data_IF_142332351920
#
_entry.id   IF_142332351920
#
_cell.length_a   1.000
_cell.length_b   1.000
_cell.length_c   1.000
_cell.angle_alpha   90.00
_cell.angle_beta   90.00
_cell.angle_gamma   90.00
#
_symmetry.space_group_name_H-M   'P 1'
#
loop_
_entity.id
_entity.type
_entity.pdbx_description
1 polymer ?
#
# COMPACT_ATOMS: atom_id res chain seq x y z
N UNK A 1 26.95 36.92 39.67
CA UNK A 1 27.47 35.41 40.06
C UNK A 1 27.98 34.37 38.92
N UNK A 2 28.56 34.70 37.95
CA UNK A 2 29.00 33.52 37.30
C UNK A 2 29.47 32.50 37.13
N UNK A 3 28.07 31.03 37.35
CA UNK A 3 28.72 29.76 37.33
C UNK A 3 29.65 29.68 36.07
N UNK A 4 30.81 28.91 36.04
CA UNK A 4 31.96 28.73 35.12
C UNK A 4 31.41 28.20 34.04
N UNK A 5 31.16 28.51 32.92
CA UNK A 5 31.14 27.71 31.44
C UNK A 5 31.47 26.24 31.09
N UNK A 6 32.94 26.29 31.92
CA UNK A 6 33.90 25.16 32.35
C UNK A 6 33.46 24.16 33.25
N UNK A 7 32.38 24.59 34.41
CA UNK A 7 31.84 23.51 35.01
C UNK A 7 30.77 22.82 34.48
N UNK A 8 29.97 23.79 33.94
CA UNK A 8 29.06 23.14 32.88
C UNK A 8 29.21 22.46 31.66
N UNK A 9 30.17 22.68 30.97
CA UNK A 9 30.86 21.94 29.85
C UNK A 9 31.18 20.54 30.14
N UNK A 10 31.97 20.55 31.44
CA UNK A 10 32.45 19.32 32.10
C UNK A 10 31.77 18.40 32.64
N UNK A 11 30.60 19.05 33.14
CA UNK A 11 29.29 18.14 33.72
C UNK A 11 28.70 17.73 32.38
N UNK A 12 28.57 18.63 31.28
CA UNK A 12 27.73 18.09 30.07
C UNK A 12 28.81 16.66 29.34
N UNK A 13 30.21 17.11 29.15
CA UNK A 13 31.19 15.87 29.20
C UNK A 13 30.71 14.74 30.23
N UNK A 14 30.62 14.46 30.89
CA UNK A 14 30.94 13.69 32.12
C UNK A 14 29.16 12.90 31.93
N UNK A 15 28.25 13.83 31.42
CA UNK A 15 26.69 13.27 31.78
C UNK A 15 26.89 12.25 30.34
N UNK A 16 27.45 13.05 29.04
CA UNK A 16 27.65 12.35 27.64
C UNK A 16 28.44 10.92 27.86
N UNK A 17 29.55 11.02 28.64
CA UNK A 17 30.65 9.55 29.02
C UNK A 17 29.84 8.69 29.73
N UNK A 18 28.82 9.18 30.83
CA UNK A 18 28.09 7.94 31.67
C UNK A 18 26.54 7.45 30.76
N UNK A 19 26.48 8.69 29.53
CA UNK A 19 24.86 7.79 28.74
C UNK A 19 25.92 6.74 27.73
N UNK A 20 26.88 7.25 27.06
CA UNK A 20 27.67 6.27 26.00
C UNK A 20 28.06 4.79 27.09
N UNK A 21 28.57 5.10 27.90
CA UNK A 21 28.81 3.92 29.20
C UNK A 21 27.71 3.01 28.90
N UNK A 22 25.88 3.35 29.60
CA UNK A 22 24.99 2.90 29.73
C UNK A 22 24.24 2.49 28.35
N UNK A 23 24.32 3.13 27.50
CA UNK A 23 24.26 2.61 26.06
C UNK A 23 24.90 1.57 25.84
N UNK A 24 26.58 1.44 25.91
CA UNK A 24 27.16 0.65 25.39
C UNK A 24 26.76 -0.69 26.35
N UNK A 25 26.91 -0.59 27.81
CA UNK A 25 26.34 -1.59 28.01
C UNK A 25 25.07 -2.69 28.08
N UNK A 26 23.69 -1.21 27.98
CA UNK A 26 23.05 -2.17 27.49
C UNK A 26 22.88 -2.89 26.24
N UNK A 27 23.46 -2.38 25.28
CA UNK A 27 24.06 -3.24 24.04
C UNK A 27 24.83 -4.15 24.14
N UNK A 28 25.77 -4.24 24.94
CA UNK A 28 26.82 -5.04 25.21
C UNK A 28 26.13 -6.55 24.52
N UNK A 29 25.38 -7.12 24.95
CA UNK A 29 25.07 -8.55 25.14
C UNK A 29 24.05 -8.74 23.98
N UNK A 30 24.03 -7.81 22.94
CA UNK A 30 23.89 -7.90 21.43
C UNK A 30 24.21 -7.58 20.79
N UNK A 31 25.87 -7.08 21.29
CA UNK A 31 26.92 -6.65 20.45
C UNK A 31 27.54 -8.03 20.23
N UNK A 32 27.77 -8.85 21.47
CA UNK A 32 28.81 -10.01 21.71
C UNK A 32 28.14 -10.72 21.04
N UNK A 33 26.61 -10.91 20.83
CA UNK A 33 25.69 -12.36 20.14
C UNK A 33 25.73 -11.74 18.42
N UNK A 34 26.57 -10.53 18.11
CA UNK A 34 26.50 -10.41 16.56
C UNK A 34 27.10 -11.06 15.41
N UNK A 35 28.10 -11.78 16.27
CA UNK A 35 29.03 -13.00 15.56
C UNK A 35 28.09 -14.44 15.04
N UNK A 36 26.87 -14.55 16.15
CA UNK A 36 26.35 -15.75 15.60
C UNK A 36 24.81 -15.94 14.50
N UNK A 37 25.13 -16.90 14.30
CA UNK A 37 23.55 -16.74 13.01
C UNK A 37 22.37 -16.15 13.65
N UNK A 38 22.43 -16.16 15.03
CA UNK A 38 20.63 -15.92 15.65
C UNK A 38 21.26 -13.86 15.74
N UNK A 39 22.85 -13.46 15.88
CA UNK A 39 22.91 -12.20 15.96
C UNK A 39 22.63 -11.51 14.86
N UNK A 40 22.51 -11.97 13.53
CA UNK A 40 22.29 -11.64 12.21
C UNK A 40 20.44 -11.08 11.92
N UNK A 41 19.89 -11.82 12.86
CA UNK A 41 18.49 -11.44 13.38
C UNK A 41 18.31 -10.44 13.93
N UNK A 42 19.45 -10.32 14.63
CA UNK A 42 19.08 -9.48 15.98
C UNK A 42 19.39 -7.73 15.72
N UNK A 43 20.50 -7.88 14.48
CA UNK A 43 21.37 -6.64 13.90
C UNK A 43 19.49 -6.02 13.38
N UNK A 44 19.03 -6.74 12.80
CA UNK A 44 17.76 -5.82 12.06
C UNK A 44 16.50 -5.06 12.40
N UNK A 45 16.81 -6.23 14.22
CA UNK A 45 15.95 -5.69 15.12
C UNK A 45 16.38 -4.30 15.98
N UNK A 46 17.98 -3.93 15.78
CA UNK A 46 18.52 -3.02 16.03
C UNK A 46 18.55 -1.94 15.30
N UNK A 47 18.51 -2.05 13.44
CA UNK A 47 18.26 -1.27 12.85
C UNK A 47 16.94 -0.70 13.01
N UNK A 48 15.76 -1.34 13.03
CA UNK A 48 14.80 -1.19 13.41
C UNK A 48 14.31 -0.26 14.88
N UNK A 49 14.70 -0.98 15.76
CA UNK A 49 13.96 -0.49 16.34
C UNK A 49 15.36 1.36 16.74
N UNK A 50 16.62 1.29 16.60
CA UNK A 50 17.50 3.07 16.52
C UNK A 50 16.24 3.74 15.65
N UNK A 51 16.10 2.96 13.85
CA UNK A 51 15.08 3.95 13.62
C UNK A 51 13.43 4.07 14.63
N UNK A 52 13.16 2.98 14.62
CA UNK A 52 11.75 3.42 15.17
C UNK A 52 11.86 4.87 16.37
N UNK A 53 13.47 4.41 17.27
CA UNK A 53 13.30 5.70 18.33
C UNK A 53 13.76 6.97 17.94
N UNK A 54 13.78 7.10 16.74
CA UNK A 54 14.12 8.46 15.55
C UNK A 54 12.46 8.80 15.07
N UNK A 55 11.52 7.92 15.42
CA UNK A 55 10.63 8.01 14.54
C UNK A 55 9.25 8.69 16.23
N UNK A 56 8.67 9.32 15.96
CA UNK A 56 8.10 9.60 17.21
C UNK A 56 6.65 8.83 17.35
N UNK A 57 7.08 7.54 17.92
CA UNK A 57 6.21 6.45 17.94
C UNK A 57 4.50 6.62 18.57
N UNK A 58 4.56 7.70 18.88
CA UNK A 58 2.89 8.30 19.65
C UNK A 58 2.03 8.95 19.35
N UNK A 59 1.98 8.73 17.76
CA UNK A 59 1.51 9.28 16.61
C UNK A 59 -0.43 8.68 16.58
N UNK A 60 -1.13 8.20 18.13
CA UNK A 60 -2.23 7.62 18.06
C UNK A 60 -2.58 8.70 19.73
N UNK A 61 -2.07 9.62 19.50
CA UNK A 61 -2.14 10.10 21.37
C UNK A 61 -3.14 11.12 20.99
N UNK A 62 -2.99 12.12 19.51
CA UNK A 62 -4.33 12.86 19.02
C UNK A 62 -5.12 12.50 17.67
N UNK A 63 -6.39 12.39 17.81
CA UNK A 63 -6.89 12.56 16.88
C UNK A 63 -8.31 13.65 16.54
N UNK A 64 -8.31 14.45 15.35
CA UNK A 64 -9.58 15.27 14.99
C UNK A 64 -10.58 14.56 14.97
N UNK A 65 -12.11 15.13 15.75
CA UNK A 65 -13.25 14.96 15.97
C UNK A 65 -14.03 15.64 14.31
N UNK A 66 -15.12 14.87 14.00
CA UNK A 66 -16.04 15.20 12.77
C UNK A 66 -16.20 16.88 13.15
N UNK A 67 -15.94 17.43 14.02
CA UNK A 67 -16.46 18.96 14.61
C UNK A 67 -14.94 19.55 14.19
N UNK A 68 -13.59 19.12 13.91
CA UNK A 68 -12.48 19.68 14.11
C UNK A 68 -11.66 20.00 15.22
N UNK A 69 -12.27 19.49 16.49
CA UNK A 69 -11.96 19.52 17.54
C UNK A 69 -10.54 18.34 17.88
N UNK A 70 -9.44 19.20 18.60
CA UNK A 70 -8.43 18.02 18.61
C UNK A 70 -8.65 17.08 19.74
N UNK A 71 -9.09 15.70 19.91
CA UNK A 71 -9.20 14.73 20.76
C UNK A 71 -8.14 14.16 21.42
N UNK A 72 -8.04 13.97 22.71
CA UNK A 72 -7.01 13.45 23.56
C UNK A 72 -7.11 11.85 24.22
N UNK A 73 -7.98 12.00 24.46
CA UNK A 73 -8.81 10.90 25.74
C UNK A 73 -8.80 9.24 24.80
N UNK A 74 -8.07 8.35 25.40
CA UNK A 74 -8.19 7.07 24.50
C UNK A 74 -9.79 6.03 23.85
N UNK A 75 -10.29 6.62 24.76
CA UNK A 75 -11.87 6.41 24.16
C UNK A 75 -12.60 6.82 23.11
N UNK A 76 -12.70 8.50 23.66
CA UNK A 76 -13.08 9.20 22.64
C UNK A 76 -12.47 9.61 20.85
N UNK A 77 -11.16 8.94 20.93
CA UNK A 77 -10.09 8.61 20.01
C UNK A 77 -10.75 7.10 18.81
N UNK A 78 -10.91 6.10 20.41
CA UNK A 78 -11.67 4.33 19.49
C UNK A 78 -12.63 4.44 19.00
N UNK A 79 -14.12 5.45 19.49
CA UNK A 79 -15.05 5.56 19.23
C UNK A 79 -14.92 6.86 17.84
N UNK A 80 -14.06 8.02 17.36
CA UNK A 80 -14.04 8.34 16.54
C UNK A 80 -13.58 7.97 15.41
N UNK A 81 -12.55 7.20 15.55
CA UNK A 81 -11.97 5.85 13.91
C UNK A 81 -12.58 4.60 14.03
N UNK A 82 -13.91 4.36 14.83
CA UNK A 82 -14.72 3.67 14.70
C UNK A 82 -16.25 3.97 13.57
N UNK A 83 -16.19 5.29 13.98
CA UNK A 83 -17.37 5.93 13.41
C UNK A 83 -16.62 5.62 11.99
N UNK A 84 -15.15 6.83 11.43
CA UNK A 84 -15.15 7.00 10.56
C UNK A 84 -14.67 5.70 9.81
N UNK A 85 -14.42 4.60 10.27
CA UNK A 85 -14.43 3.22 9.69
C UNK A 85 -15.68 1.93 8.99
N UNK A 86 -16.77 2.55 10.07
CA UNK A 86 -17.65 1.88 9.76
C UNK A 86 -18.50 2.69 8.22
N UNK A 87 -18.54 4.13 8.56
CA UNK A 87 -18.61 5.09 7.19
C UNK A 87 -17.76 4.62 5.99
N UNK A 88 -16.11 4.06 6.51
CA UNK A 88 -15.85 3.94 4.97
C UNK A 88 -15.99 2.93 4.31
N UNK A 89 -16.39 1.69 5.46
CA UNK A 89 -16.82 0.47 5.04
C UNK A 89 -18.12 -0.09 4.23
N UNK A 90 -18.67 0.81 4.63
CA UNK A 90 -20.39 0.35 4.98
C UNK A 90 -20.83 1.13 3.71
N UNK A 91 -20.59 2.36 3.48
CA UNK A 91 -21.05 3.32 2.80
C UNK A 91 -20.54 2.92 1.15
N UNK A 92 -21.52 2.62 0.00
CA UNK A 92 -20.89 2.54 -1.19
C UNK A 92 -21.17 3.72 -1.92
N UNK A 93 -20.55 4.20 -3.26
CA UNK A 93 -20.81 5.31 -3.93
C UNK A 93 -22.30 4.92 -4.88
N UNK A 94 -22.65 6.00 -4.77
CA UNK A 94 -24.51 5.77 -5.61
C UNK A 94 -23.79 5.34 -6.84
N UNK A 95 -24.68 3.91 -7.11
CA UNK A 95 -24.61 4.01 -8.49
C UNK A 95 -25.63 3.14 -9.08
N UNK A 96 -26.08 3.06 -10.64
CA UNK A 96 -27.48 2.26 -10.69
C UNK A 96 -27.49 0.84 -10.31
N UNK A 97 -28.47 0.08 -10.38
CA UNK A 97 -28.75 -1.25 -10.26
C UNK A 97 -27.60 -1.80 -11.11
N UNK A 98 -26.46 -2.96 -10.51
CA UNK A 98 -25.90 -3.30 -11.11
C UNK A 98 -26.33 -4.92 -11.88
N UNK A 99 -26.08 -5.28 -12.69
CA UNK A 99 -26.20 -6.22 -13.71
C UNK A 99 -26.52 -7.43 -12.95
N UNK A 100 -27.97 -8.60 -13.55
CA UNK A 100 -27.49 -9.89 -12.92
C UNK A 100 -27.35 -10.38 -14.04
N UNK A 101 -25.81 -11.04 -13.70
CA UNK A 101 -25.45 -12.06 -14.57
C UNK A 101 -25.77 -13.50 -13.72
N UNK A 102 -26.58 -14.69 -14.52
CA UNK A 102 -26.74 -15.79 -14.37
C UNK A 102 -25.64 -16.73 -13.50
N UNK A 103 -26.24 -17.48 -12.73
CA UNK A 103 -25.72 -18.68 -11.85
C UNK A 103 -24.80 -19.36 -12.73
N UNK A 104 -23.99 -19.86 -12.32
CA UNK A 104 -23.35 -21.08 -12.71
C UNK A 104 -23.26 -21.71 -12.24
N UNK A 105 -23.23 -23.21 -12.85
CA UNK A 105 -23.39 -24.62 -12.17
C UNK A 105 -22.41 -25.13 -12.30
N UNK A 106 -22.11 -25.85 -11.16
CA UNK A 106 -20.67 -26.81 -11.68
C UNK A 106 -20.23 -27.36 -10.10
N UNK A 107 -19.60 -28.60 -10.00
CA UNK A 107 -19.14 -29.56 -8.65
C UNK A 107 -18.64 -28.63 -8.21
N UNK A 108 -18.88 -28.53 -7.05
CA UNK A 108 -17.94 -27.89 -6.14
C UNK A 108 -17.17 -28.91 -4.87
N UNK A 109 -15.81 -29.19 -5.23
CA UNK A 109 -15.52 -30.21 -4.51
C UNK A 109 -15.68 -30.30 -2.98
N UNK A 110 -15.53 -31.13 -1.71
CA UNK A 110 -14.57 -31.19 -0.53
C UNK A 110 -13.60 -30.69 -0.43
N UNK A 111 -13.30 -29.35 0.62
CA UNK A 111 -12.15 -29.24 0.92
C UNK A 111 -10.70 -30.13 1.23
N UNK A 112 -9.70 -30.08 0.45
CA UNK A 112 -8.69 -32.00 1.08
C UNK A 112 -7.65 -30.89 1.78
N UNK A 113 -7.23 -32.03 2.46
CA UNK A 113 -6.18 -31.53 4.08
C UNK A 113 -4.93 -31.43 3.16
N UNK A 114 -4.61 -31.85 1.59
CA UNK A 114 -3.98 -31.46 0.56
C UNK A 114 -3.52 -29.76 0.40
N UNK A 115 -4.99 -28.89 0.08
CA UNK A 115 -5.46 -27.51 -0.11
C UNK A 115 -5.13 -26.79 1.57
N UNK A 116 -5.92 -27.30 2.39
CA UNK A 116 -5.14 -27.03 3.83
C UNK A 116 -3.96 -26.76 4.03
N UNK A 117 -2.95 -27.53 3.88
CA UNK A 117 -1.98 -28.15 3.72
C UNK A 117 -0.57 -26.63 2.85
N UNK A 118 -1.54 -26.42 1.39
CA UNK A 118 -0.86 -25.76 0.73
C UNK A 118 -1.15 -24.21 1.17
N UNK A 119 -2.62 -24.48 1.44
CA UNK A 119 -2.58 -22.78 1.94
C UNK A 119 -1.68 -22.27 3.70
N UNK A 120 -1.68 -23.08 4.54
CA UNK A 120 -0.63 -23.43 5.65
C UNK A 120 0.16 -22.69 5.03
N UNK A 121 1.07 -23.75 3.85
CA UNK A 121 2.58 -23.06 3.31
C UNK A 121 2.54 -21.89 3.26
N UNK A 122 1.57 -21.19 2.20
CA UNK A 122 1.64 -20.22 1.58
C UNK A 122 1.46 -18.73 2.48
N UNK A 123 0.92 -19.34 3.87
CA UNK A 123 0.89 -18.07 5.15
C UNK A 123 2.22 -17.63 5.47
N UNK A 124 2.57 -16.33 5.47
CA UNK A 124 3.61 -16.11 5.85
C UNK A 124 4.01 -16.25 7.34
N UNK A 125 5.35 -16.74 7.89
CA UNK A 125 5.44 -16.89 9.20
C UNK A 125 5.34 -15.41 10.16
N UNK A 126 4.73 -15.21 11.18
CA UNK A 126 4.57 -14.11 12.12
C UNK A 126 3.90 -13.12 11.76
N UNK A 127 2.72 -13.65 11.13
CA UNK A 127 1.57 -13.18 11.12
C UNK A 127 0.61 -12.43 12.54
N UNK A 128 0.08 -11.15 12.65
CA UNK A 128 -0.50 -11.18 13.86
C UNK A 128 -2.15 -11.96 14.25
N UNK A 129 -1.92 -12.60 15.59
CA UNK A 129 -3.14 -13.58 16.06
C UNK A 129 -4.49 -12.54 16.22
N UNK A 130 -5.76 -12.80 15.56
CA UNK A 130 -6.70 -12.58 15.93
C UNK A 130 -7.18 -13.50 17.52
N UNK A 131 -7.68 -12.30 17.90
CA UNK A 131 -7.91 -13.25 19.55
C UNK A 131 -8.31 -14.49 19.46
N UNK A 132 -7.70 -15.68 20.21
CA UNK A 132 -7.62 -16.84 19.88
C UNK A 132 -8.77 -17.91 19.86
N UNK A 133 -8.98 -18.98 19.17
CA UNK A 133 -9.34 -20.50 19.89
C UNK A 133 -10.59 -21.37 20.08
N UNK A 134 -11.33 -20.79 19.09
CA UNK A 134 -13.03 -21.44 18.90
C UNK A 134 -13.68 -20.86 17.90
N UNK A 135 -14.38 -21.84 17.19
CA UNK A 135 -14.97 -21.67 15.83
C UNK A 135 -16.87 -21.65 16.49
N UNK A 136 -17.59 -21.42 15.37
CA UNK A 136 -17.52 -19.91 14.75
C UNK A 136 -18.65 -18.79 14.81
N UNK A 137 -18.41 -18.42 16.40
CA UNK A 137 -18.77 -16.95 16.62
C UNK A 137 -17.66 -15.74 16.00
N UNK A 138 -16.36 -16.19 15.85
CA UNK A 138 -15.20 -15.76 15.84
C UNK A 138 -15.05 -14.83 14.61
N UNK A 139 -15.35 -15.87 13.49
CA UNK A 139 -15.32 -14.96 12.07
C UNK A 139 -16.30 -14.02 11.36
N UNK A 140 -17.24 -13.45 13.05
CA UNK A 140 -17.82 -11.98 12.71
C UNK A 140 -17.07 -10.97 13.59
N UNK A 141 -15.57 -11.00 14.17
CA UNK A 141 -14.70 -10.62 14.92
C UNK A 141 -13.81 -10.19 13.91
N UNK A 142 -13.24 -9.30 14.03
CA UNK A 142 -12.19 -8.93 13.54
C UNK A 142 -11.59 -7.29 14.39
N UNK A 143 -9.99 -7.70 14.23
CA UNK A 143 -9.24 -6.31 15.30
C UNK A 143 -9.27 -5.43 13.78
N UNK A 144 -9.47 -4.33 13.54
CA UNK A 144 -9.43 -3.10 12.73
C UNK A 144 -7.76 -2.66 13.55
N UNK A 145 -6.86 -2.40 12.96
CA UNK A 145 -5.40 -1.50 13.33
C UNK A 145 -5.68 -0.52 12.52
N UNK A 146 -4.97 1.03 12.52
CA UNK A 146 -4.97 2.05 11.85
C UNK A 146 -3.07 2.11 11.73
N UNK A 147 -3.41 1.90 10.37
CA UNK A 147 -1.59 1.90 9.78
C UNK A 147 -2.05 3.52 9.25
N UNK A 148 -0.55 4.39 10.46
CA UNK A 148 -0.21 5.49 9.41
C UNK A 148 0.63 5.41 8.18
N UNK A 149 0.02 6.11 7.28
CA UNK A 149 0.72 5.93 5.58
C UNK A 149 1.29 6.77 5.52
N UNK A 150 2.56 7.09 6.32
CA UNK A 150 3.66 8.04 6.31
C UNK A 150 4.01 9.28 5.53
N UNK A 151 2.48 9.86 5.38
CA UNK A 151 2.26 11.20 4.74
C UNK A 151 1.13 11.69 5.47
N UNK A 152 0.49 13.01 5.13
CA UNK A 152 -0.60 13.67 5.86
C UNK A 152 -0.51 14.00 7.58
N UNK A 153 -1.64 14.57 7.27
CA UNK A 153 -1.68 15.52 9.55
C UNK A 153 -2.22 14.12 9.89
N UNK A 154 -0.70 13.74 10.79
CA UNK A 154 -1.37 12.60 12.06
C UNK A 154 -2.32 13.10 12.66
N UNK A 155 -3.20 13.77 12.93
CA UNK A 155 -4.31 13.81 13.97
C UNK A 155 -5.84 13.28 12.63
N UNK A 156 -5.61 13.49 11.40
CA UNK A 156 -6.58 13.05 10.57
C UNK A 156 -6.69 11.23 10.49
N UNK A 157 -8.01 10.62 10.88
CA UNK A 157 -8.04 9.52 10.73
C UNK A 157 -8.18 9.39 8.89
N UNK A 158 -8.26 9.96 8.07
CA UNK A 158 -8.02 10.01 6.30
C UNK A 158 -6.18 9.74 6.30
N UNK A 159 -5.48 9.66 6.94
CA UNK A 159 -3.86 9.65 7.36
C UNK A 159 -3.51 8.15 7.40
N UNK A 160 -4.33 7.42 8.08
CA UNK A 160 -4.17 5.81 8.49
C UNK A 160 -5.35 4.73 7.27
N UNK A 161 -4.55 3.47 7.15
CA UNK A 161 -5.16 2.40 6.91
C UNK A 161 -5.94 1.80 7.55
N UNK A 162 -7.01 1.56 8.03
CA UNK A 162 -7.58 0.12 8.37
C UNK A 162 -7.11 -0.44 7.68
N UNK A 163 -6.32 -1.66 8.46
CA UNK A 163 -6.35 -3.11 8.74
C UNK A 163 -6.73 -4.05 9.37
N UNK A 164 -8.03 -4.84 8.41
CA UNK A 164 -8.57 -5.61 9.29
C UNK A 164 -7.45 -6.98 9.67
N UNK A 165 -7.83 -7.65 10.90
CA UNK A 165 -6.94 -8.19 11.17
C UNK A 165 -8.10 -9.84 11.43
N UNK A 166 -7.72 -10.89 10.69
CA UNK A 166 -8.95 -11.70 10.74
C UNK A 166 -7.90 -13.00 11.37
N UNK A 167 -8.74 -13.67 12.01
CA UNK A 167 -8.66 -15.03 12.99
C UNK A 167 -7.87 -16.04 11.63
N UNK A 168 -7.15 -17.32 12.14
CA UNK A 168 -6.48 -17.98 11.43
C UNK A 168 -7.38 -18.96 10.45
N UNK A 169 -8.18 -19.37 11.46
CA UNK A 169 -9.41 -19.91 10.42
C UNK A 169 -10.11 -19.66 9.24
N UNK A 170 -10.08 -18.03 8.97
CA UNK A 170 -10.38 -17.39 8.42
C UNK A 170 -9.16 -17.02 7.34
N UNK A 171 -7.99 -16.67 7.58
CA UNK A 171 -7.37 -16.50 6.36
C UNK A 171 -6.59 -18.16 5.95
N UNK A 172 -7.23 -19.32 6.20
CA UNK A 172 -6.87 -20.44 6.07
C UNK A 172 -7.96 -20.72 4.80
N UNK A 173 -9.39 -20.24 5.27
CA UNK A 173 -10.24 -20.21 4.30
C UNK A 173 -10.34 -19.30 2.81
N UNK A 174 -9.67 -18.55 3.29
CA UNK A 174 -9.71 -17.15 2.09
C UNK A 174 -8.22 -17.68 1.21
N UNK A 175 -7.27 -18.16 1.47
CA UNK A 175 -6.36 -19.00 0.93
C UNK A 175 -6.94 -19.99 0.08
N UNK A 176 -7.69 -21.07 0.71
CA UNK A 176 -8.32 -22.41 -0.02
C UNK A 176 -8.85 -21.76 -1.31
N UNK A 177 -9.71 -20.66 -0.85
CA UNK A 177 -10.86 -20.01 -2.07
C UNK A 177 -10.12 -19.64 -3.15
N UNK A 178 -9.09 -18.76 -2.39
CA UNK A 178 -7.97 -17.91 -3.88
C UNK A 178 -7.70 -18.39 -4.48
N UNK A 179 -6.82 -19.93 -4.11
CA UNK A 179 -6.13 -20.56 -4.70
C UNK A 179 -7.14 -21.54 -5.58
N UNK A 180 -9.10 -21.74 -5.47
CA UNK A 180 -9.14 -22.27 -6.55
C UNK A 180 -10.22 -21.33 -7.32
N UNK A 181 -10.29 -19.81 -7.12
CA UNK A 181 -10.81 -18.87 -7.75
C UNK A 181 -9.86 -18.38 -9.20
N UNK A 182 -8.30 -18.69 -8.51
CA UNK A 182 -7.40 -17.98 -9.44
C UNK A 182 -7.15 -19.88 -10.53
N UNK A 183 -7.50 -20.44 -10.34
CA UNK A 183 -7.82 -21.63 -11.17
C UNK A 183 -8.53 -21.62 -12.75
N UNK A 184 -9.78 -20.45 -11.88
CA UNK A 184 -11.02 -20.42 -13.13
C UNK A 184 -11.04 -19.09 -13.37
N UNK A 185 -10.63 -17.98 -12.94
CA UNK A 185 -10.66 -16.75 -13.03
C UNK A 185 -9.14 -16.09 -14.03
N UNK A 186 -9.34 -16.06 -15.49
CA UNK A 186 -8.64 -15.70 -16.32
C UNK A 186 -8.65 -13.62 -15.96
N UNK A 187 -7.03 -13.17 -16.08
CA UNK A 187 -6.93 -11.85 -16.20
C UNK A 187 -6.17 -11.55 -17.31
N UNK A 188 -6.53 -10.07 -17.70
CA UNK A 188 -5.77 -9.36 -18.77
C UNK A 188 -4.70 -10.10 -19.20
N UNK A 189 -3.86 -10.02 -19.98
CA UNK A 189 -2.50 -10.39 -20.42
C UNK A 189 -1.60 -8.68 -19.52
N UNK A 190 -2.30 -7.91 -19.88
CA UNK A 190 -2.26 -6.05 -18.91
C UNK A 190 -1.77 -6.12 -18.25
N UNK A 191 -2.49 -6.84 -16.70
CA UNK A 191 -2.70 -7.06 -15.81
C UNK A 191 -1.26 -7.70 -14.80
N UNK A 192 -0.96 -6.62 -14.03
CA UNK A 192 0.87 -7.01 -13.61
C UNK A 192 0.63 -6.81 -12.10
N UNK A 193 -0.73 -6.27 -11.69
CA UNK A 193 -0.84 -6.40 -10.25
C UNK A 193 -1.43 -7.34 -10.04
N UNK A 194 -0.84 -8.21 -8.75
CA UNK A 194 -1.42 -9.32 -8.02
C UNK A 194 -1.20 -11.05 -9.18
N UNK A 195 -0.26 -10.62 -10.16
CA UNK A 195 -0.45 -11.61 -11.11
C UNK A 195 1.24 -12.77 -10.46
N UNK A 196 0.86 -14.16 -10.74
CA UNK A 196 1.59 -14.72 -10.53
C UNK A 196 2.71 -14.45 -11.67
N UNK A 197 3.86 -14.73 -11.13
CA UNK A 197 5.60 -14.56 -12.41
C UNK A 197 5.26 -12.88 -13.25
N UNK A 198 4.48 -12.19 -12.86
CA UNK A 198 4.41 -10.86 -12.94
C UNK A 198 4.41 -9.18 -12.03
N UNK A 199 5.44 -8.56 -11.76
CA UNK A 199 5.99 -7.69 -11.33
C UNK A 199 5.72 -6.07 -11.80
N UNK A 200 6.33 -5.45 -10.69
CA UNK A 200 5.88 -4.06 -11.02
C UNK A 200 6.87 -3.36 -11.91
N UNK A 201 8.15 -4.78 -12.00
CA UNK A 201 9.68 -4.28 -13.26
C UNK A 201 8.65 -4.29 -14.65
N UNK A 202 7.93 -5.17 -15.15
CA UNK A 202 7.10 -5.79 -15.99
C UNK A 202 6.14 -4.05 -16.54
N UNK A 203 5.68 -3.59 -15.68
CA UNK A 203 4.87 -2.83 -16.30
C UNK A 203 5.58 -1.31 -16.37
N UNK A 204 6.69 -1.22 -15.41
CA UNK A 204 7.54 -0.05 -15.52
C UNK A 204 7.98 -0.35 -17.04
N UNK A 205 8.61 -1.42 -18.03
CA UNK A 205 9.44 -2.00 -18.50
C UNK A 205 8.40 -1.66 -19.48
N UNK A 206 7.02 -2.36 -19.62
CA UNK A 206 6.39 -1.96 -20.44
C UNK A 206 6.21 -0.10 -21.25
N UNK A 207 5.85 0.80 -20.43
CA UNK A 207 5.45 1.92 -20.01
C UNK A 207 7.01 2.42 -20.84
N UNK A 208 8.09 2.42 -20.30
CA UNK A 208 9.75 2.37 -21.16
C UNK A 208 9.90 2.16 -22.59
N UNK A 209 9.37 0.97 -22.79
CA UNK A 209 9.23 0.88 -24.01
C UNK A 209 8.88 1.41 -25.47
N UNK A 210 7.78 1.68 -24.78
CA UNK A 210 6.56 2.28 -25.21
C UNK A 210 6.96 3.62 -25.65
N UNK A 211 7.98 4.84 -24.35
CA UNK A 211 7.80 6.11 -24.47
C UNK A 211 9.89 5.90 -25.25
N UNK A 212 10.15 5.21 -25.36
CA UNK A 212 11.32 5.08 -26.46
C UNK A 212 11.15 4.69 -27.89
N UNK A 213 10.42 3.83 -28.45
CA UNK A 213 9.51 3.61 -29.51
C UNK A 213 8.78 4.61 -29.94
N UNK A 214 8.80 5.24 -29.52
CA UNK A 214 7.52 6.73 -30.23
C UNK A 214 8.29 7.61 -30.43
N UNK A 215 9.36 7.89 -29.21
CA UNK A 215 10.59 9.20 -29.20
C UNK A 215 11.39 8.63 -30.46
N UNK A 216 12.10 7.44 -30.79
CA UNK A 216 12.95 7.14 -31.94
C UNK A 216 12.00 7.18 -33.57
N UNK A 217 10.38 7.80 -33.32
CA UNK A 217 9.91 7.95 -34.42
C UNK A 217 9.39 8.96 -34.42
N UNK A 218 9.88 9.75 -33.59
CA UNK A 218 9.58 10.94 -33.33
C UNK A 218 7.74 11.30 -33.13
N UNK A 219 6.96 10.35 -33.08
CA UNK A 219 6.04 10.40 -32.46
C UNK A 219 5.50 10.68 -30.96
N UNK A 220 4.20 11.31 -30.63
CA UNK A 220 3.83 12.06 -29.47
C UNK A 220 2.83 10.79 -28.65
N UNK A 221 3.16 10.52 -27.70
CA UNK A 221 2.55 9.31 -26.70
C UNK A 221 1.81 10.29 -25.48
N UNK A 222 0.98 10.06 -24.93
CA UNK A 222 -0.08 10.38 -23.84
C UNK A 222 -0.06 9.58 -23.13
N UNK A 223 0.34 9.73 -22.01
CA UNK A 223 0.46 8.70 -20.87
C UNK A 223 -0.95 9.66 -19.70
N UNK A 224 -1.84 8.71 -19.27
CA UNK A 224 -2.97 9.03 -17.69
C UNK A 224 -2.65 8.10 -16.66
N UNK A 225 -2.26 8.53 -16.25
CA UNK A 225 -1.62 7.59 -14.39
C UNK A 225 -3.25 7.75 -13.78
N UNK A 226 -4.25 6.56 -13.70
CA UNK A 226 -5.18 6.62 -12.86
C UNK A 226 -4.94 6.20 -11.79
N UNK A 227 -5.82 6.78 -10.94
CA UNK A 227 -5.73 6.30 -9.06
C UNK A 227 -7.67 5.89 -8.78
N UNK A 228 -7.25 4.68 -8.32
CA UNK A 228 -9.03 4.67 -7.85
C UNK A 228 -9.40 5.43 -6.10
N UNK A 229 -10.19 6.19 -6.12
CA UNK A 229 -10.70 6.64 -4.42
C UNK A 229 -11.36 5.21 -3.76
N UNK A 230 -10.26 5.01 -2.90
CA UNK A 230 -10.86 4.25 -1.84
C UNK A 230 -11.12 2.85 -2.37
N UNK A 231 -10.08 2.34 -2.86
CA UNK A 231 -10.72 1.43 -4.23
C UNK A 231 -10.60 -0.77 -3.42
N UNK A 232 -10.32 0.07 -2.00
CA UNK A 232 -10.78 -1.73 -1.56
C UNK A 232 -11.80 -1.85 -0.51
N UNK A 233 -12.13 -0.45 -0.37
CA UNK A 233 -12.98 0.40 0.78
C UNK A 233 -14.32 0.28 0.38
N UNK A 234 -14.32 0.77 -0.82
CA UNK A 234 -15.70 1.56 -1.00
C UNK A 234 -15.93 0.47 -3.08
N UNK A 235 -15.76 -0.91 -2.95
CA UNK A 235 -16.30 -1.93 -3.78
C UNK A 235 -17.76 -1.99 -3.73
N UNK A 236 -18.74 -2.08 -4.50
CA UNK A 236 -20.02 -2.53 -4.28
C UNK A 236 -19.71 -4.08 -4.31
N UNK A 237 -20.43 -5.05 -3.20
CA UNK A 237 -20.69 -5.82 -3.15
C UNK A 237 -20.99 -6.94 -4.64
N UNK A 238 -22.49 -6.14 -5.00
CA UNK A 238 -23.00 -6.67 -5.67
C UNK A 238 -22.11 -6.43 -7.20
N UNK A 239 -20.83 -5.42 -7.51
CA UNK A 239 -20.07 -5.76 -8.90
C UNK A 239 -19.48 -7.34 -8.18
N UNK A 240 -18.98 -7.46 -7.34
CA UNK A 240 -18.02 -8.64 -6.82
C UNK A 240 -18.46 -9.65 -7.50
N UNK A 241 -19.73 -10.26 -7.17
CA UNK A 241 -20.70 -11.41 -7.43
C UNK A 241 -21.27 -11.34 -9.01
N UNK A 242 -21.36 -10.21 -9.53
CA UNK A 242 -21.01 -9.92 -10.44
C UNK A 242 -20.20 -10.25 -11.57
N UNK A 243 -19.14 -10.01 -11.10
CA UNK A 243 -17.81 -9.92 -11.74
C UNK A 243 -17.14 -11.34 -11.78
N UNK A 244 -17.59 -12.36 -10.71
CA UNK A 244 -17.35 -13.74 -10.67
C UNK A 244 -18.01 -14.72 -11.29
N UNK A 245 -19.54 -13.99 -11.24
CA UNK A 245 -20.33 -15.20 -12.55
C UNK A 245 -19.82 -14.98 -14.38
N UNK A 246 -19.87 -13.95 -14.02
CA UNK A 246 -19.10 -13.35 -15.47
C UNK A 246 -17.75 -14.51 -16.05
N UNK A 247 -16.70 -14.72 -14.83
CA UNK A 247 -15.63 -15.41 -15.05
C UNK A 247 -16.46 -16.74 -15.05
N UNK A 248 -16.96 -17.15 -14.83
CA UNK A 248 -17.71 -18.72 -15.12
C UNK A 248 -17.43 -18.98 -13.58
N UNK A 249 -17.22 -18.72 -12.33
CA UNK A 249 -17.65 -19.24 -11.31
C UNK A 249 -18.69 -19.76 -10.41
N UNK A 250 -18.68 -20.97 -10.10
CA UNK A 250 -19.56 -21.56 -9.75
C UNK A 250 -20.64 -21.10 -8.76
N UNK A 251 -21.60 -21.42 -8.36
CA UNK A 251 -22.70 -20.62 -7.58
C UNK A 251 -22.17 -20.28 -5.99
N UNK A 252 -21.53 -22.06 -6.02
CA UNK A 252 -21.20 -22.22 -4.54
C UNK A 252 -19.78 -21.24 -4.07
N UNK A 253 -19.07 -21.27 -4.72
CA UNK A 253 -17.86 -20.03 -3.93
C UNK A 253 -18.48 -18.91 -4.40
N UNK A 254 -19.05 -18.25 -5.19
CA UNK A 254 -19.75 -16.78 -4.97
C UNK A 254 -20.89 -16.79 -3.54
N UNK A 255 -21.71 -18.00 -3.15
CA UNK A 255 -22.29 -18.20 -1.69
C UNK A 255 -21.16 -18.21 -0.53
N UNK A 256 -19.49 -18.75 -0.62
CA UNK A 256 -19.09 -19.13 0.26
C UNK A 256 -18.26 -17.02 0.17
N UNK A 257 -17.76 -16.87 -0.65
CA UNK A 257 -17.31 -15.88 -0.83
C UNK A 257 -18.41 -14.89 0.10
N UNK A 258 -19.44 -14.53 -0.51
CA UNK A 258 -21.26 -13.86 0.27
C UNK A 258 -21.13 -13.67 2.01
N UNK A 259 -20.26 -15.27 2.14
CA UNK A 259 -20.69 -15.61 3.88
C UNK A 259 -19.02 -14.46 4.29
N UNK A 260 -17.79 -14.32 3.71
CA UNK A 260 -16.95 -13.43 3.86
C UNK A 260 -17.41 -12.04 4.40
N UNK A 261 -18.24 -11.77 3.60
CA UNK A 261 -19.15 -10.53 3.84
C UNK A 261 -20.44 -10.29 4.35
N UNK A 262 -21.29 -10.68 4.94
CA UNK A 262 -22.11 -10.60 5.61
C UNK A 262 -22.25 -9.80 6.98
N UNK A 263 -22.35 -8.89 6.89
CA UNK A 263 -23.72 -8.03 7.69
C UNK A 263 -24.46 -6.41 6.96
N UNK A 264 -25.30 -6.20 7.72
CA UNK A 264 -26.40 -5.28 7.09
C UNK A 264 -26.56 -4.40 6.01
N UNK A 265 -27.46 -4.48 4.98
CA UNK A 265 -27.11 -3.57 3.86
C UNK A 265 -28.14 -2.15 3.87
N UNK A 266 -27.93 -0.78 3.23
CA UNK A 266 -28.68 0.31 3.19
C UNK A 266 -28.19 0.62 1.73
N UNK A 267 -29.13 0.45 0.73
CA UNK A 267 -29.00 1.18 -0.55
C UNK A 267 -29.31 2.17 -0.78
N UNK A 268 -28.75 3.04 -1.74
CA UNK A 268 -29.10 4.48 -1.88
C UNK A 268 -28.82 4.82 -3.81
N UNK A 269 -29.97 5.44 -4.45
CA UNK A 269 -30.01 5.82 -5.62
C UNK A 269 -29.78 7.48 -6.13
N UNK A 270 -28.89 7.50 -7.03
CA UNK A 270 -29.60 8.49 -7.89
C UNK A 270 -28.95 8.36 -9.40
N UNK A 271 -28.92 9.45 -10.02
CA UNK A 271 -29.33 9.70 -11.40
C UNK A 271 -28.45 10.73 -12.11
N UNK A 272 -28.26 10.24 -13.73
CA UNK A 272 -27.84 11.15 -14.95
C UNK A 272 -26.29 11.51 -14.91
N UNK A 273 -25.62 11.77 -16.09
CA UNK A 273 -26.00 12.16 -17.36
C UNK A 273 -24.86 12.37 -18.18
N UNK A 274 -24.66 12.06 -19.73
CA UNK A 274 -23.01 12.14 -20.03
C UNK A 274 -23.33 13.30 -21.09
N UNK A 275 -21.62 13.76 -21.24
CA UNK A 275 -21.29 14.92 -22.21
C UNK A 275 -19.97 14.56 -22.88
N UNK A 276 -19.75 14.56 -24.36
CA UNK A 276 -18.59 14.16 -24.70
C UNK A 276 -17.30 15.29 -25.03
N UNK A 277 -16.35 14.91 -25.31
CA UNK A 277 -15.17 14.92 -26.54
C UNK A 277 -14.07 14.12 -26.70
N UNK A 278 -13.54 14.23 -27.73
CA UNK A 278 -12.29 13.36 -28.31
C UNK A 278 -10.65 14.01 -28.22
N UNK A 279 -10.00 13.11 -28.34
CA UNK A 279 -8.48 12.63 -27.86
C UNK A 279 -8.76 12.30 -26.28
N UNK A 280 -7.09 12.37 -25.05
CA UNK A 280 -7.16 11.31 -24.17
C UNK A 280 -7.95 11.50 -22.89
N UNK A 281 -8.84 12.71 -22.87
CA UNK A 281 -9.84 12.92 -22.30
C UNK A 281 -11.25 12.13 -22.28
N UNK A 282 -11.23 11.86 -23.88
CA UNK A 282 -12.55 10.71 -24.01
C UNK A 282 -12.17 9.66 -23.18
N UNK A 283 -11.23 8.71 -23.27
CA UNK A 283 -10.81 7.46 -23.03
C UNK A 283 -10.94 8.05 -21.34
N UNK A 284 -10.09 9.39 -20.41
CA UNK A 284 -10.35 8.96 -19.22
C UNK A 284 -11.84 9.54 -18.70
N UNK A 285 -12.57 10.28 -19.43
CA UNK A 285 -14.43 9.95 -19.08
C UNK A 285 -14.74 8.70 -19.60
N UNK A 286 -14.36 8.08 -20.12
CA UNK A 286 -15.40 6.89 -20.32
C UNK A 286 -14.74 5.96 -19.14
N UNK A 287 -14.07 5.72 -19.16
CA UNK A 287 -13.26 4.90 -18.03
C UNK A 287 -14.07 5.83 -16.40
N UNK A 288 -13.93 6.96 -16.52
CA UNK A 288 -14.57 7.65 -15.08
C UNK A 288 -16.32 6.85 -15.13
N UNK A 289 -16.49 7.35 -16.11
CA UNK A 289 -18.25 6.83 -16.46
C UNK A 289 -18.74 5.81 -16.24
N UNK A 290 -17.69 4.75 -16.94
CA UNK A 290 -17.59 3.31 -16.51
C UNK A 290 -17.55 3.00 -15.38
N UNK A 291 -16.51 3.36 -14.61
CA UNK A 291 -16.51 3.35 -13.03
C UNK A 291 -17.90 3.70 -12.37
N UNK A 292 -18.41 4.81 -12.42
CA UNK A 292 -19.34 5.61 -11.85
C UNK A 292 -20.38 4.82 -11.89
N UNK A 293 -20.77 3.91 -13.09
CA UNK A 293 -21.73 2.99 -13.42
C UNK A 293 -21.89 2.00 -12.78
N UNK A 294 -20.74 1.48 -11.77
CA UNK A 294 -20.63 0.03 -11.08
C UNK A 294 -20.27 0.36 -9.73
N UNK A 295 -20.53 1.57 -9.03
CA UNK A 295 -19.75 2.23 -8.24
C UNK A 295 -18.61 2.68 -7.80
N UNK A 296 -17.91 2.42 -8.30
CA UNK A 296 -16.30 3.07 -8.20
C UNK A 296 -15.72 4.44 -8.84
N UNK A 297 -15.12 5.07 -8.37
CA UNK A 297 -14.42 6.40 -8.48
C UNK A 297 -13.28 6.53 -8.49
N UNK A 298 -12.95 7.69 -9.54
CA UNK A 298 -11.44 7.94 -9.73
C UNK A 298 -11.27 9.16 -8.95
N UNK A 299 -9.75 9.04 -8.53
CA UNK A 299 -9.26 9.89 -7.45
C UNK A 299 -8.75 11.27 -8.22
N UNK A 300 -9.51 12.03 -8.50
CA UNK A 300 -9.25 13.15 -9.56
C UNK A 300 -8.10 14.17 -9.12
N UNK A 301 -7.50 14.16 -7.80
CA UNK A 301 -6.86 14.54 -7.28
C UNK A 301 -4.99 13.92 -7.76
N UNK A 302 -5.03 12.34 -7.59
CA UNK A 302 -4.10 12.18 -8.00
C UNK A 302 -3.48 11.44 -9.51
N UNK A 303 -4.93 11.75 -10.21
CA UNK A 303 -4.97 11.25 -11.41
C UNK A 303 -4.70 11.92 -12.16
N UNK A 304 -3.23 11.80 -12.94
CA UNK A 304 -2.40 13.13 -13.23
C UNK A 304 -2.23 11.95 -14.95
N UNK A 305 -1.81 13.82 -15.93
CA UNK A 305 -1.68 13.32 -17.46
C UNK A 305 -0.28 13.48 -17.77
N UNK A 306 0.06 12.71 -18.68
CA UNK A 306 1.61 13.27 -19.05
C UNK A 306 1.46 13.31 -20.90
N UNK A 307 2.29 14.19 -21.58
CA UNK A 307 2.45 14.48 -22.71
C UNK A 307 4.12 14.23 -23.00
N UNK A 308 4.13 12.92 -23.79
CA UNK A 308 5.18 12.62 -24.28
C UNK A 308 5.66 13.34 -25.76
N UNK A 309 5.78 14.85 -25.98
CA UNK A 309 5.92 15.16 -27.48
C UNK A 309 7.68 16.14 -27.43
N UNK A 310 7.48 15.99 -28.97
CA UNK A 310 8.65 16.83 -29.70
C UNK A 310 8.74 18.27 -29.31
N UNK A 311 7.60 18.88 -29.19
CA UNK A 311 6.69 20.15 -29.18
C UNK A 311 5.95 19.93 -28.04
N UNK A 312 6.28 20.86 -27.39
CA UNK A 312 4.79 21.23 -26.12
C UNK A 312 3.95 22.48 -26.75
N UNK A 313 2.69 21.63 -26.54
CA UNK A 313 1.73 22.43 -26.66
C UNK A 313 0.64 22.92 -25.19
N UNK A 314 -0.09 24.11 -25.87
CA UNK A 314 -0.65 24.19 -24.06
C UNK A 314 -2.51 23.94 -24.54
N UNK A 315 -2.25 22.45 -24.06
CA UNK A 315 -3.93 21.82 -24.38
C UNK A 315 -3.64 20.99 -22.15
N UNK A 316 -5.02 21.23 -21.84
CA UNK A 316 -5.65 20.80 -20.32
C UNK A 316 -6.47 19.81 -21.01
N UNK A 317 -6.11 18.75 -20.07
CA UNK A 317 -7.06 17.58 -20.04
C UNK A 317 -8.30 17.76 -18.89
N UNK A 318 -9.88 17.49 -18.89
CA UNK A 318 -10.90 17.57 -17.76
C UNK A 318 -11.24 16.64 -17.54
N UNK A 319 -11.18 16.21 -16.58
CA UNK A 319 -12.60 15.29 -15.88
C UNK A 319 -13.62 15.78 -15.36
N UNK A 320 -15.23 15.63 -16.02
CA UNK A 320 -15.89 16.53 -15.67
C UNK A 320 -15.81 17.91 -16.20
N UNK A 321 -16.02 19.08 -14.61
CA UNK A 321 -15.28 20.28 -14.79
C UNK A 321 -13.96 20.21 -14.07
N UNK A 322 -13.02 19.43 -13.22
CA UNK A 322 -11.85 19.38 -12.83
C UNK A 322 -10.97 19.12 -14.08
N UNK A 323 -9.97 19.67 -13.58
CA UNK A 323 -8.70 19.99 -14.99
C UNK A 323 -7.95 18.64 -13.76
N UNK A 324 -7.42 17.93 -14.87
CA UNK A 324 -6.17 17.02 -14.47
C UNK A 324 -4.85 18.09 -14.76
N UNK A 325 -4.40 17.26 -13.50
CA UNK A 325 -2.56 18.24 -13.38
C UNK A 325 -1.69 16.97 -14.38
N UNK A 326 -1.44 18.22 -15.12
CA UNK A 326 -0.40 17.87 -16.22
C UNK A 326 0.91 17.37 -15.59
N UNK A 327 1.36 16.36 -15.40
CA UNK A 327 2.54 15.90 -15.05
C UNK A 327 3.70 15.84 -16.27
N UNK A 328 5.01 16.81 -16.09
CA UNK A 328 6.51 16.47 -16.33
C UNK A 328 7.28 15.03 -15.82
N UNK A 329 7.05 14.84 -14.71
CA UNK A 329 7.73 13.88 -14.33
C UNK A 329 6.31 12.91 -13.30
N UNK A 330 6.28 11.79 -13.32
CA UNK A 330 5.47 11.19 -12.30
C UNK A 330 6.33 9.76 -11.81
N UNK A 331 5.43 9.76 -10.59
CA UNK A 331 6.55 8.48 -10.14
C UNK A 331 5.55 7.33 -9.95
N UNK A 332 5.71 6.24 -11.12
CA UNK A 332 5.08 5.19 -11.43
C UNK A 332 5.95 3.73 -10.97
N UNK A 333 4.95 3.36 -9.83
CA UNK A 333 4.91 1.76 -8.94
C UNK A 333 6.78 1.93 -8.56
N UNK A 334 6.83 3.19 -8.06
CA UNK A 334 8.24 3.59 -7.56
C UNK A 334 9.68 3.66 -8.39
N UNK A 335 9.36 3.68 -10.12
CA UNK A 335 9.86 4.29 -10.93
C UNK A 335 9.57 6.18 -11.51
N UNK A 336 10.71 7.06 -11.61
CA UNK A 336 10.39 7.80 -12.50
C UNK A 336 9.94 8.09 -13.52
N UNK A 337 8.88 8.36 -14.28
CA UNK A 337 8.37 8.28 -15.58
C UNK A 337 8.67 9.40 -16.07
N UNK A 338 9.21 10.55 -17.22
CA UNK A 338 9.47 12.11 -17.58
C UNK A 338 8.85 12.23 -18.80
N UNK A 339 8.22 13.19 -19.03
CA UNK A 339 7.68 13.81 -20.09
C UNK A 339 8.47 13.55 -21.28
N UNK A 340 10.25 13.90 -21.37
CA UNK A 340 11.28 13.74 -22.08
C UNK A 340 11.49 12.44 -22.47
N UNK A 341 11.27 11.86 -21.34
CA UNK A 341 11.93 9.54 -21.53
C UNK A 341 13.56 9.85 -21.09
N UNK A 342 13.97 10.92 -20.34
CA UNK A 342 15.41 10.74 -20.70
C UNK A 342 15.53 10.45 -19.28
N UNK A 343 15.98 9.36 -18.80
CA UNK A 343 16.40 8.42 -17.34
C UNK A 343 16.97 9.13 -16.31
N UNK A 344 17.79 10.22 -16.45
CA UNK A 344 18.65 11.29 -15.53
C UNK A 344 18.34 11.65 -14.26
N UNK A 345 16.84 11.92 -14.33
CA UNK A 345 16.08 12.07 -13.71
C UNK A 345 15.67 11.36 -12.27
N UNK A 346 15.49 9.68 -13.39
CA UNK A 346 15.30 8.81 -12.56
C UNK A 346 16.54 8.47 -11.45
N UNK A 347 17.76 8.26 -11.94
CA UNK A 347 18.95 7.99 -11.57
C UNK A 347 19.20 9.05 -10.44
N UNK A 348 18.53 10.28 -10.48
CA UNK A 348 18.52 10.76 -9.50
C UNK A 348 17.57 10.88 -8.64
N UNK A 349 16.62 10.24 -8.53
CA UNK A 349 16.08 9.90 -7.74
C UNK A 349 16.06 8.68 -7.03
N UNK A 350 16.47 7.25 -7.89
CA UNK A 350 17.21 6.25 -7.40
C UNK A 350 17.95 6.03 -6.26
N UNK A 351 19.53 6.91 -6.26
CA UNK A 351 20.43 7.80 -5.40
C UNK A 351 19.52 8.48 -4.01
N UNK A 352 18.81 9.39 -4.51
CA UNK A 352 18.20 9.89 -3.22
C UNK A 352 17.59 8.77 -2.45
N UNK A 353 16.57 7.47 -3.21
CA UNK A 353 15.98 6.56 -2.12
C UNK A 353 16.95 5.73 -1.44
N UNK A 354 17.89 5.85 -2.59
CA UNK A 354 19.55 5.07 -1.47
C UNK A 354 19.81 5.10 -0.32
N UNK A 355 19.80 6.63 -0.72
CA UNK A 355 20.65 7.78 0.56
C UNK A 355 19.76 7.58 1.91
N UNK A 356 18.20 7.93 1.46
CA UNK A 356 17.48 8.19 2.66
C UNK A 356 17.24 6.65 3.35
N UNK A 357 17.41 5.33 2.56
CA UNK A 357 17.47 3.92 3.81
C UNK A 357 18.89 4.18 4.18
N UNK A 358 20.19 4.51 3.48
CA UNK A 358 21.37 4.60 4.17
C UNK A 358 21.22 5.29 5.33
N UNK A 359 20.64 6.52 5.50
CA UNK A 359 20.70 7.39 6.57
C UNK A 359 19.57 6.63 7.46
N UNK A 360 18.89 6.28 7.52
CA UNK A 360 18.04 5.18 8.20
C UNK A 360 18.70 3.74 8.84
N UNK A 361 19.89 3.62 8.41
CA UNK A 361 20.65 2.22 8.91
C UNK A 361 21.99 3.22 9.23
N UNK A 362 22.15 4.22 9.21
CA UNK A 362 23.80 4.87 9.50
C UNK A 362 24.12 4.66 10.85
N UNK A 363 22.90 4.66 11.89
CA UNK A 363 23.51 4.36 13.47
C UNK A 363 23.83 3.17 13.67
N UNK A 364 23.95 2.03 12.53
CA UNK A 364 24.45 0.70 12.84
C UNK A 364 25.20 0.45 11.52
N UNK A 365 25.53 1.17 10.67
CA UNK A 365 26.41 1.40 9.35
C UNK A 365 27.55 1.53 9.47
N UNK A 366 27.97 2.93 10.36
CA UNK A 366 28.40 3.55 10.91
C UNK A 366 29.43 3.46 12.09
N UNK A 367 28.78 2.00 12.64
CA UNK A 367 28.97 1.65 14.30
C UNK A 367 30.12 0.63 13.93
N UNK A 368 31.05 1.27 15.26
CA UNK A 368 32.61 0.47 15.25
C UNK A 368 32.44 -0.90 15.46
N UNK A 369 31.73 -1.18 16.22
CA UNK A 369 31.26 -2.25 17.05
C UNK A 369 30.55 -3.06 15.67
N UNK A 370 30.03 -2.85 15.31
CA UNK A 370 29.01 -3.87 14.18
C UNK A 370 30.24 -4.02 13.48
N UNK A 371 30.40 -5.86 13.86
CA UNK A 371 31.19 -6.49 12.28
C UNK A 371 31.28 -5.97 10.85
N UNK A 372 31.91 -6.29 10.03
CA UNK A 372 31.91 -5.68 8.82
C UNK A 372 31.10 -6.70 7.76
N UNK A 373 31.21 -8.10 7.80
CA UNK A 373 29.88 -8.85 7.39
C UNK A 373 28.46 -8.63 7.61
N UNK A 374 28.57 -7.93 8.61
CA UNK A 374 27.13 -7.51 8.79
C UNK A 374 26.38 -6.16 8.06
N UNK A 375 27.58 -5.23 8.64
CA UNK A 375 27.44 -4.31 7.51
C UNK A 375 27.17 -4.48 5.89
N UNK A 376 28.29 -5.27 5.58
CA UNK A 376 28.10 -5.02 4.31
C UNK A 376 26.48 -6.33 3.86
N UNK A 377 26.27 -7.04 4.97
CA UNK A 377 24.77 -7.80 4.70
C UNK A 377 23.40 -6.64 4.48
N UNK A 378 23.75 -5.52 5.35
CA UNK A 378 22.70 -4.50 5.70
C UNK A 378 22.50 -4.04 4.54
N UNK A 379 23.79 -3.39 4.05
CA UNK A 379 23.76 -2.87 2.78
C UNK A 379 23.21 -3.37 1.62
N UNK A 380 23.89 -5.04 1.82
CA UNK A 380 22.67 -5.36 0.18
C UNK A 380 21.54 -5.95 0.47
N UNK A 381 20.70 -5.76 1.58
CA UNK A 381 19.55 -5.92 1.87
C UNK A 381 18.42 -4.68 2.19
N UNK A 382 19.28 -3.93 2.44
CA UNK A 382 18.00 -2.25 2.78
C UNK A 382 18.50 -1.61 2.02
N UNK A 383 19.86 -1.00 0.94
CA UNK A 383 20.34 -0.18 1.01
C UNK A 383 20.11 -0.57 -1.09
N UNK A 384 21.09 -1.33 -1.53
CA UNK A 384 21.46 -1.73 -2.38
C UNK A 384 19.83 -2.42 -3.23
N UNK A 385 18.93 -2.68 -2.95
CA UNK A 385 17.41 -3.16 -3.59
C UNK A 385 17.12 -1.90 -4.14
N UNK A 386 17.16 -0.90 -3.28
CA UNK A 386 16.61 0.47 -3.41
C UNK A 386 17.05 0.96 -4.42
N UNK A 387 18.46 1.08 -4.46
CA UNK A 387 19.56 1.96 -5.33
C UNK A 387 19.48 0.90 -6.54
N UNK A 388 18.91 -0.29 -7.09
CA UNK A 388 18.99 -0.75 -8.18
C UNK A 388 17.50 -1.55 -8.51
N UNK A 389 16.25 -0.70 -7.96
CA UNK A 389 15.18 -1.16 -8.40
C UNK A 389 14.75 -0.44 -9.32
N UNK A 390 14.15 -1.54 -10.49
CA UNK A 390 14.17 -1.30 -11.81
C UNK A 390 15.45 -0.47 -12.61
N UNK A 391 16.28 -0.93 -12.23
CA UNK A 391 17.66 -1.10 -13.35
C UNK A 391 17.93 -1.89 -14.23
N UNK A 392 17.04 -2.95 -14.17
CA UNK A 392 16.69 -3.78 -15.55
C UNK A 392 16.14 -3.65 -16.80
N UNK A 393 15.17 -2.07 -16.27
CA UNK A 393 14.07 -1.97 -17.15
C UNK A 393 14.65 -1.10 -18.36
#
# INVERSE_FOLDING_TARGET
THQPRGAYLAAKREAKKAASKAKSDRYKAVYDMLDTREGERAVYRLVRARHRSTLDMEHTKIVKGADGAVLRRSGQILERLREYYNHLCDEEFCHPPIPTVPSVEGPVLPITAVEVSAALAKMKLNKATGPEGRTPDVWQTSVTLPVWKGKGDIADCTSYRPIRLLCHTMKVFECVLEIRLRKIVSVSLNQCGFVKDCSTIDAIHAIRILLEKHREKNRSVHLAFLDLEKAFDRVPHELLWMSMRSHRVPEEYVRWTKLLYAKPTSVGRCTAGTIRPFSVQKRVQSWKDRLRQHGLRLNTSKTEYMECRPRIEDGSIRADDTELNKANCFKYLGSEVTSTGYIDQEGRARVNAAWMKWKMATGVLCDKKVPLRLNSKIYRTVVRPVAFYGCEC
#
